data_IF_864378325011
#
_entry.id   IF_864378325011
#
_cell.length_a   1.000
_cell.length_b   1.000
_cell.length_c   1.000
_cell.angle_alpha   90.00
_cell.angle_beta   90.00
_cell.angle_gamma   90.00
#
_symmetry.space_group_name_H-M   'P 1'
#
loop_
_entity.id
_entity.type
_entity.pdbx_description
1 polymer ?
#
# COMPACT_ATOMS: atom_id res chain seq x y z
N UNK A 1 -16.44 -22.13 -11.64
CA UNK A 1 -15.94 -23.48 -11.26
C UNK A 1 -14.51 -23.37 -11.37
N UNK A 2 -13.27 -23.08 -10.20
CA UNK A 2 -12.20 -22.68 -10.10
C UNK A 2 -11.43 -24.17 -10.39
N UNK A 3 -10.46 -23.81 -11.65
CA UNK A 3 -9.18 -24.69 -12.62
C UNK A 3 -8.76 -24.97 -11.36
N UNK A 4 -7.90 -25.86 -11.08
CA UNK A 4 -7.13 -26.79 -10.44
C UNK A 4 -5.74 -27.38 -11.41
N UNK A 5 -4.51 -26.94 -11.43
CA UNK A 5 -3.60 -27.65 -11.77
C UNK A 5 -2.87 -28.05 -11.00
N UNK A 6 -2.30 -29.16 -11.43
CA UNK A 6 -1.28 -30.29 -10.77
C UNK A 6 0.27 -29.76 -11.65
N UNK A 7 1.59 -29.72 -10.47
CA UNK A 7 2.74 -29.10 -10.97
C UNK A 7 2.79 -28.01 -11.41
N UNK A 8 4.13 -27.72 -11.70
CA UNK A 8 4.82 -26.58 -11.73
C UNK A 8 5.73 -26.30 -13.05
N UNK A 9 5.70 -25.71 -14.13
CA UNK A 9 6.47 -26.01 -15.23
C UNK A 9 8.04 -25.76 -15.23
N UNK A 10 8.41 -24.49 -14.26
CA UNK A 10 9.83 -23.68 -13.90
C UNK A 10 9.24 -22.84 -12.48
N UNK A 11 10.62 -23.20 -11.89
CA UNK A 11 10.80 -21.90 -10.83
C UNK A 11 11.83 -21.36 -10.74
N UNK A 12 11.84 -19.88 -11.03
CA UNK A 12 12.70 -18.85 -11.05
C UNK A 12 12.88 -17.81 -9.97
N UNK A 13 13.43 -18.14 -8.69
CA UNK A 13 13.35 -16.56 -7.83
C UNK A 13 11.79 -17.02 -7.49
N UNK A 14 10.91 -15.71 -7.37
CA UNK A 14 9.78 -15.46 -6.82
C UNK A 14 8.71 -15.67 -7.70
N UNK A 15 9.05 -16.24 -9.14
CA UNK A 15 8.41 -15.94 -10.51
C UNK A 15 8.47 -17.89 -10.48
N UNK A 16 6.75 -18.61 -10.81
CA UNK A 16 6.51 -19.27 -11.51
C UNK A 16 6.10 -19.54 -12.73
N UNK A 17 6.25 -20.50 -13.40
CA UNK A 17 5.64 -20.33 -14.83
C UNK A 17 4.90 -21.71 -14.65
N UNK A 18 3.87 -21.72 -14.92
CA UNK A 18 2.92 -22.95 -15.52
C UNK A 18 2.00 -23.11 -16.30
N UNK A 19 2.39 -23.72 -16.96
CA UNK A 19 1.86 -24.44 -18.77
C UNK A 19 0.27 -24.85 -18.87
N UNK A 20 -0.37 -25.09 -20.06
CA UNK A 20 -1.12 -25.79 -20.67
C UNK A 20 -2.78 -24.67 -19.26
N UNK A 21 -2.62 -23.70 -19.15
CA UNK A 21 -3.09 -22.47 -18.47
C UNK A 21 -4.49 -22.10 -19.37
N UNK A 22 -5.58 -22.52 -19.12
CA UNK A 22 -6.78 -21.63 -19.56
C UNK A 22 -7.72 -20.84 -18.77
N UNK A 23 -8.00 -19.54 -19.91
CA UNK A 23 -9.04 -18.80 -19.10
C UNK A 23 -8.59 -18.06 -17.98
N UNK A 24 -7.08 -17.97 -17.66
CA UNK A 24 -6.05 -17.12 -17.13
C UNK A 24 -6.38 -15.38 -17.23
N UNK A 25 -6.39 -14.50 -16.41
CA UNK A 25 -6.35 -13.50 -16.66
C UNK A 25 -4.75 -12.68 -16.08
N UNK A 26 -4.84 -11.39 -16.71
CA UNK A 26 -3.88 -10.71 -16.18
C UNK A 26 -4.19 -10.11 -14.90
N UNK A 27 -2.91 -10.32 -13.64
CA UNK A 27 -3.60 -9.56 -12.39
C UNK A 27 -4.33 -10.68 -11.50
N UNK A 28 -4.61 -11.39 -11.83
CA UNK A 28 -5.81 -12.25 -11.44
C UNK A 28 -4.69 -13.17 -10.18
N UNK A 29 -5.12 -13.78 -8.88
CA UNK A 29 -4.61 -14.18 -7.92
C UNK A 29 -4.94 -15.87 -8.18
N UNK A 30 -3.54 -16.10 -7.77
CA UNK A 30 -3.69 -17.31 -7.53
C UNK A 30 -3.06 -17.86 -6.23
N UNK A 31 -4.00 -19.51 -5.79
CA UNK A 31 -3.68 -19.96 -4.72
C UNK A 31 -2.71 -21.59 -4.79
N UNK A 32 -1.40 -21.07 -4.20
CA UNK A 32 -0.43 -22.61 -4.05
C UNK A 32 -1.27 -22.99 -3.06
N UNK A 33 -1.23 -24.50 -2.97
CA UNK A 33 -1.27 -25.38 -2.24
C UNK A 33 0.04 -26.40 -2.59
N UNK A 34 0.50 -26.46 -0.77
CA UNK A 34 2.08 -27.46 -0.95
C UNK A 34 2.19 -28.25 -0.07
N UNK A 35 2.69 -29.16 0.35
CA UNK A 35 2.41 -30.05 0.71
C UNK A 35 0.91 -30.88 1.47
N UNK A 36 0.33 -31.19 0.49
CA UNK A 36 -0.46 -32.00 0.19
C UNK A 36 -1.64 -30.92 1.35
N UNK A 37 -1.25 -29.59 0.97
CA UNK A 37 -2.64 -28.38 1.34
C UNK A 37 -1.94 -27.64 3.02
N UNK A 38 -0.95 -28.55 3.52
CA UNK A 38 -0.94 -28.22 4.63
C UNK A 38 -0.67 -26.70 4.82
N UNK A 39 0.34 -25.92 3.69
CA UNK A 39 0.76 -24.79 3.16
C UNK A 39 -0.09 -24.45 2.42
N UNK A 40 -0.45 -22.72 2.38
CA UNK A 40 -1.42 -21.92 1.40
C UNK A 40 -0.16 -20.79 1.15
N UNK A 41 0.05 -20.18 -0.17
CA UNK A 41 0.41 -18.89 -0.67
C UNK A 41 -0.08 -18.63 -1.67
N UNK A 42 -0.02 -17.39 -1.67
CA UNK A 42 -0.72 -16.07 -2.65
C UNK A 42 0.24 -16.22 -3.63
N UNK A 43 -0.50 -15.69 -5.01
CA UNK A 43 0.28 -15.33 -6.30
C UNK A 43 -0.30 -14.64 -7.48
N UNK A 44 -0.36 -13.63 -8.00
CA UNK A 44 -0.70 -12.46 -9.01
C UNK A 44 -0.21 -13.38 -10.60
N UNK A 45 -1.12 -13.70 -11.48
CA UNK A 45 -0.39 -13.66 -12.79
C UNK A 45 0.20 -12.44 -13.20
N UNK A 46 1.36 -12.23 -13.76
CA UNK A 46 1.92 -11.19 -14.18
C UNK A 46 2.26 -11.15 -15.57
N UNK A 47 1.99 -12.37 -16.43
CA UNK A 47 2.04 -12.30 -17.59
C UNK A 47 1.41 -13.77 -18.02
N UNK A 48 0.88 -13.67 -19.48
CA UNK A 48 0.77 -14.40 -20.72
C UNK A 48 0.82 -14.41 -21.86
N UNK A 49 1.57 -15.90 -21.52
CA UNK A 49 2.32 -16.56 -23.51
C UNK A 49 1.02 -17.22 -23.85
N UNK A 50 0.04 -17.26 -24.83
CA UNK A 50 -0.56 -18.47 -25.06
C UNK A 50 -1.23 -18.86 -24.03
N UNK A 51 -0.89 -20.64 -24.04
CA UNK A 51 -1.21 -21.35 -22.63
C UNK A 51 -0.18 -21.32 -21.77
N UNK A 52 0.79 -20.39 -21.51
CA UNK A 52 1.88 -20.39 -20.47
C UNK A 52 1.46 -19.23 -19.72
N UNK A 53 1.40 -19.08 -18.30
CA UNK A 53 1.33 -18.22 -17.77
C UNK A 53 2.31 -17.80 -16.35
N UNK A 54 3.12 -16.72 -16.28
CA UNK A 54 4.04 -16.32 -15.24
C UNK A 54 3.46 -15.90 -14.04
N UNK A 55 3.51 -16.40 -13.14
CA UNK A 55 2.77 -15.90 -11.68
C UNK A 55 3.94 -15.78 -10.96
N UNK A 56 3.97 -14.83 -10.42
CA UNK A 56 4.75 -13.95 -8.99
C UNK A 56 4.04 -14.43 -7.63
N UNK A 57 5.13 -15.03 -7.07
CA UNK A 57 4.77 -15.91 -5.81
C UNK A 57 4.97 -14.45 -4.53
N UNK A 58 3.99 -14.55 -3.68
CA UNK A 58 3.99 -13.28 -2.63
C UNK A 58 4.90 -13.75 -1.29
N UNK A 59 4.77 -14.63 -1.16
CA UNK A 59 5.49 -15.60 0.05
C UNK A 59 6.87 -15.93 -0.52
N UNK A 60 7.51 -16.05 -1.66
CA UNK A 60 8.82 -16.57 -1.88
C UNK A 60 7.98 -18.42 -2.18
N UNK A 61 9.00 -18.80 -2.66
CA UNK A 61 8.94 -19.94 -3.61
C UNK A 61 9.47 -21.01 -3.02
N UNK A 62 10.28 -20.64 -1.78
CA UNK A 62 10.94 -22.08 -1.28
C UNK A 62 10.20 -23.33 -0.64
N UNK A 63 10.15 -24.50 -1.44
CA UNK A 63 9.45 -25.51 -0.64
C UNK A 63 8.60 -26.25 -1.97
N UNK A 64 8.21 -24.97 -2.50
CA UNK A 64 7.30 -25.47 -3.66
C UNK A 64 7.93 -26.62 -4.82
N UNK A 65 7.29 -28.03 -5.19
CA UNK A 65 7.60 -28.60 -5.78
C UNK A 65 7.15 -28.56 -7.25
N UNK A 66 7.87 -28.85 -8.64
CA UNK A 66 7.21 -29.03 -9.80
C UNK A 66 6.05 -30.12 -9.92
N UNK A 67 6.32 -30.99 -9.38
CA UNK A 67 5.47 -31.67 -9.31
C UNK A 67 4.23 -31.82 -8.47
N UNK A 68 4.26 -31.39 -7.01
CA UNK A 68 3.43 -31.85 -6.10
C UNK A 68 2.77 -30.61 -5.65
N UNK A 69 2.80 -29.31 -6.25
CA UNK A 69 2.41 -27.98 -6.34
C UNK A 69 0.66 -28.29 -6.69
N UNK A 70 -0.12 -27.80 -6.02
CA UNK A 70 -1.07 -27.67 -6.48
C UNK A 70 -1.80 -26.18 -6.88
N UNK A 71 -2.00 -25.61 -8.40
CA UNK A 71 -2.00 -24.20 -8.13
C UNK A 71 -3.54 -24.13 -8.83
N UNK A 72 -4.44 -23.15 -7.92
CA UNK A 72 -5.66 -22.83 -8.37
C UNK A 72 -5.76 -21.34 -8.71
N UNK A 73 -6.36 -20.97 -10.02
CA UNK A 73 -7.45 -19.94 -10.12
C UNK A 73 -8.36 -19.72 -9.61
N UNK A 74 -8.22 -18.01 -9.21
CA UNK A 74 -9.12 -17.44 -8.19
C UNK A 74 -10.70 -16.88 -9.08
N UNK A 75 -9.67 -16.30 -10.05
CA UNK A 75 -10.90 -15.64 -11.48
C UNK A 75 -11.19 -14.35 -11.13
N UNK A 76 -10.47 -13.59 -9.81
CA UNK A 76 -10.60 -11.94 -9.67
C UNK A 76 -8.73 -11.68 -9.08
N UNK A 77 -8.51 -10.18 -9.35
CA UNK A 77 -7.83 -9.92 -8.95
C UNK A 77 -7.64 -9.61 -6.92
N UNK A 78 -6.19 -9.23 -6.78
CA UNK A 78 -6.08 -8.90 -4.66
C UNK A 78 -7.54 -8.21 -4.60
N UNK A 79 -8.39 -8.97 -3.48
CA UNK A 79 -9.39 -8.02 -3.05
C UNK A 79 -8.94 -7.51 -1.31
N UNK A 80 -9.96 -6.61 -1.07
CA UNK A 80 -9.65 -6.82 0.71
C UNK A 80 -11.44 -6.32 1.11
N UNK A 81 -11.15 -7.11 2.19
CA UNK A 81 -12.85 -7.17 3.05
C UNK A 81 -12.80 -5.11 3.65
N UNK A 82 -14.34 -4.95 3.57
CA UNK A 82 -14.11 -3.80 3.71
C UNK A 82 -16.00 -4.03 4.86
N UNK A 83 -15.36 -3.49 6.30
CA UNK A 83 -16.70 -3.52 6.98
C UNK A 83 -15.78 -1.68 7.85
N UNK A 84 -17.05 -1.25 8.45
CA UNK A 84 -16.66 -0.48 9.32
C UNK A 84 -15.56 -0.79 10.85
N UNK A 85 -15.68 -2.05 10.81
CA UNK A 85 -15.00 -2.33 12.02
C UNK A 85 -13.58 -2.59 11.92
N UNK A 86 -13.22 -2.27 10.97
CA UNK A 86 -11.70 -2.36 10.01
C UNK A 86 -11.00 -1.00 11.00
N UNK A 87 -11.85 0.06 12.00
CA UNK A 87 -11.18 0.94 12.65
C UNK A 87 -10.75 -0.09 14.11
N UNK A 88 -9.49 0.87 14.22
CA UNK A 88 -9.27 0.15 15.41
C UNK A 88 -8.16 -1.20 15.41
N UNK A 89 -8.05 -1.28 13.93
CA UNK A 89 -7.36 -2.86 13.34
C UNK A 89 -6.07 -2.72 13.06
N UNK A 90 -5.04 -3.89 13.47
CA UNK A 90 -3.64 -3.87 12.42
C UNK A 90 -3.80 -5.37 11.58
N UNK A 91 -3.07 -4.93 10.73
CA UNK A 91 -2.96 -5.82 9.18
C UNK A 91 -1.48 -5.70 8.92
N UNK A 92 -1.35 -6.99 8.37
CA UNK A 92 -0.06 -7.48 7.82
C UNK A 92 0.00 -5.85 6.20
N UNK A 93 0.85 -6.35 5.40
CA UNK A 93 0.86 -5.68 3.83
C UNK A 93 -0.21 -6.12 3.08
N UNK A 94 -0.76 -7.33 3.27
CA UNK A 94 -1.88 -8.31 2.56
C UNK A 94 -3.36 -8.00 2.83
N UNK A 95 -3.47 -6.97 3.84
CA UNK A 95 -4.62 -6.76 4.72
C UNK A 95 -5.27 -8.23 5.52
N UNK A 96 -4.18 -9.15 5.97
CA UNK A 96 -4.81 -10.01 6.82
C UNK A 96 -4.44 -9.69 8.77
N UNK A 97 -5.25 -10.11 9.23
CA UNK A 97 -5.39 -9.51 10.61
C UNK A 97 -3.76 -10.29 11.52
N UNK A 98 -3.13 -8.92 12.08
CA UNK A 98 -2.33 -9.63 13.20
C UNK A 98 -2.07 -8.83 14.21
N UNK A 99 -3.38 -8.62 14.63
CA UNK A 99 -4.03 -8.48 16.04
C UNK A 99 -4.38 -9.33 17.14
N UNK A 100 -4.43 -10.57 16.35
CA UNK A 100 -5.22 -11.96 17.16
C UNK A 100 -6.57 -11.88 16.58
N UNK A 101 -7.74 -11.26 16.51
CA UNK A 101 -9.01 -10.64 16.47
C UNK A 101 -9.02 -11.53 14.99
N UNK A 102 -10.24 -12.18 14.69
CA UNK A 102 -11.10 -12.37 13.71
C UNK A 102 -10.79 -11.50 12.31
N UNK A 103 -10.49 -12.16 11.27
CA UNK A 103 -10.79 -11.52 9.83
C UNK A 103 -11.91 -10.66 9.40
N UNK A 104 -11.83 -9.77 8.72
CA UNK A 104 -12.45 -8.60 8.49
C UNK A 104 -13.83 -9.10 7.67
N UNK A 105 -14.63 -9.07 7.95
CA UNK A 105 -16.18 -9.87 7.42
C UNK A 105 -16.79 -8.96 6.79
N UNK A 106 -17.20 -8.82 4.90
CA UNK A 106 -17.73 -7.40 4.27
C UNK A 106 -17.50 -7.60 3.00
N UNK A 107 -17.92 -6.16 2.52
CA UNK A 107 -17.67 -6.65 0.97
C UNK A 107 -16.02 -6.65 0.17
N UNK A 108 -16.10 -7.37 -0.56
CA UNK A 108 -14.86 -7.44 -1.04
C UNK A 108 -14.73 -6.45 -2.24
N UNK A 109 -13.12 -5.63 -2.33
CA UNK A 109 -12.36 -4.87 -3.39
C UNK A 109 -11.33 -5.25 -3.82
N UNK A 110 -11.54 -4.77 -5.17
CA UNK A 110 -10.24 -4.92 -5.55
C UNK A 110 -9.46 -3.85 -5.50
N UNK A 111 -7.96 -3.87 -4.85
CA UNK A 111 -6.95 -3.19 -4.65
C UNK A 111 -6.13 -2.12 -5.23
N UNK A 112 -6.37 -1.94 -6.60
CA UNK A 112 -5.90 -1.53 -7.54
C UNK A 112 -6.95 -0.41 -7.39
N UNK A 113 -8.09 -0.81 -6.58
CA UNK A 113 -8.16 0.81 -6.91
C UNK A 113 -9.48 1.20 -8.56
N UNK A 114 -10.13 2.52 -8.60
CA UNK A 114 -10.85 2.77 -9.19
C UNK A 114 -9.69 4.16 -9.41
N UNK A 115 -9.36 4.92 -10.74
CA UNK A 115 -8.97 6.41 -11.13
C UNK A 115 -9.96 7.00 -11.16
N UNK A 116 -9.93 8.11 -9.81
CA UNK A 116 -10.73 9.17 -9.75
C UNK A 116 -10.19 10.35 -11.32
N UNK A 117 -12.09 10.37 -11.29
CA UNK A 117 -11.85 10.94 -12.80
C UNK A 117 -11.71 12.70 -12.48
N UNK A 118 -10.87 13.23 -13.29
CA UNK A 118 -10.23 14.67 -12.85
C UNK A 118 -11.67 15.78 -13.22
N UNK A 119 -12.61 15.18 -14.11
CA UNK A 119 -13.82 16.12 -13.93
C UNK A 119 -15.08 15.69 -12.52
N UNK A 120 -14.60 14.77 -11.88
CA UNK A 120 -15.56 14.61 -10.73
C UNK A 120 -14.58 15.23 -9.37
N UNK A 121 -13.27 15.33 -9.81
CA UNK A 121 -12.59 16.09 -8.50
C UNK A 121 -13.74 17.93 -7.89
N UNK A 122 -13.35 17.86 -6.78
CA UNK A 122 -14.00 18.29 -5.84
C UNK A 122 -12.60 19.48 -5.54
N UNK A 123 -12.59 20.75 -5.81
CA UNK A 123 -11.52 22.24 -5.03
C UNK A 123 -11.64 21.80 -3.95
N UNK A 124 -10.15 21.74 -3.07
CA UNK A 124 -9.96 21.80 -1.94
C UNK A 124 -9.97 22.77 -1.61
N UNK A 125 -10.63 23.07 0.25
CA UNK A 125 -11.38 24.39 0.75
C UNK A 125 -10.93 24.38 1.75
N UNK A 126 -10.89 23.16 2.69
CA UNK A 126 -10.62 23.02 4.26
C UNK A 126 -9.69 22.22 4.41
N UNK A 127 -9.33 22.40 5.81
CA UNK A 127 -7.55 22.02 6.21
C UNK A 127 -7.62 20.85 7.23
N UNK A 128 -6.63 19.90 7.30
CA UNK A 128 -6.53 19.29 8.51
C UNK A 128 -5.35 19.29 9.13
N UNK A 129 -5.77 20.07 10.70
CA UNK A 129 -4.87 20.13 11.90
C UNK A 129 -3.95 19.20 11.81
N UNK A 130 -2.86 19.41 11.98
CA UNK A 130 -2.03 18.17 12.12
C UNK A 130 -0.94 18.26 13.75
N UNK A 131 -1.78 19.83 14.71
CA UNK A 131 -0.62 19.61 15.71
C UNK A 131 0.39 20.31 15.49
N UNK A 132 1.51 20.60 14.50
CA UNK A 132 2.89 20.72 13.99
C UNK A 132 2.92 21.72 13.63
N UNK A 133 3.27 23.29 14.26
CA UNK A 133 2.82 24.53 14.04
C UNK A 133 3.71 24.80 12.88
N UNK A 134 4.96 24.27 12.88
CA UNK A 134 5.40 24.63 11.09
C UNK A 134 5.02 23.99 9.66
N UNK A 135 4.07 22.67 10.27
CA UNK A 135 3.23 22.03 9.01
C UNK A 135 2.37 22.93 9.44
N UNK A 136 1.25 23.13 9.61
CA UNK A 136 -0.46 23.97 10.08
C UNK A 136 -0.17 25.70 9.56
N UNK A 137 1.29 26.55 9.73
CA UNK A 137 1.36 27.63 9.55
C UNK A 137 1.96 27.77 8.11
N UNK A 138 3.06 26.78 8.17
CA UNK A 138 3.82 27.24 6.58
C UNK A 138 3.33 26.16 5.93
N UNK A 139 2.79 25.06 5.67
CA UNK A 139 2.74 24.53 4.42
C UNK A 139 1.26 23.86 4.77
N UNK A 140 0.38 24.30 5.30
CA UNK A 140 -1.34 23.66 5.98
C UNK A 140 -1.42 22.71 5.33
N UNK A 141 -1.93 21.71 5.78
CA UNK A 141 -2.58 20.09 4.73
C UNK A 141 -4.06 20.77 4.45
N UNK A 142 -4.45 20.77 3.80
CA UNK A 142 -5.66 20.67 2.89
C UNK A 142 -6.20 19.20 2.58
N UNK A 143 -7.61 19.42 2.82
CA UNK A 143 -8.55 17.68 2.72
C UNK A 143 -8.22 17.76 1.06
N UNK A 144 -7.77 16.47 1.36
CA UNK A 144 -7.61 15.53 -0.23
C UNK A 144 -6.58 16.20 -1.54
N UNK A 145 -5.52 16.82 -0.32
CA UNK A 145 -4.17 16.92 -1.17
C UNK A 145 -3.00 16.33 -0.42
N UNK A 146 -2.00 15.50 -1.88
CA UNK A 146 -1.29 15.02 -1.43
C UNK A 146 0.01 15.88 -1.01
N UNK A 147 0.82 15.66 0.28
CA UNK A 147 1.71 16.82 0.82
C UNK A 147 2.84 15.64 1.44
N UNK A 148 3.90 14.99 0.62
CA UNK A 148 4.64 14.54 1.05
C UNK A 148 6.33 14.87 2.08
N UNK A 149 6.61 14.50 2.79
CA UNK A 149 7.74 14.70 3.76
C UNK A 149 8.99 13.96 3.44
N UNK A 150 9.97 15.08 3.01
CA UNK A 150 10.95 14.47 2.30
C UNK A 150 11.93 14.44 3.46
N UNK A 151 12.50 13.32 4.18
CA UNK A 151 13.56 12.83 5.44
C UNK A 151 15.04 12.76 4.71
N UNK A 152 16.17 13.22 5.53
CA UNK A 152 17.52 12.84 5.41
C UNK A 152 17.65 11.93 5.84
N UNK A 153 18.99 11.46 5.70
CA UNK A 153 19.34 10.33 6.22
C UNK A 153 19.58 9.85 8.03
N UNK A 154 18.47 9.48 8.49
CA UNK A 154 18.99 8.87 10.25
C UNK A 154 17.81 10.26 11.08
N UNK A 155 17.14 11.29 10.27
CA UNK A 155 16.19 11.72 10.68
C UNK A 155 15.28 10.91 11.30
N UNK A 156 14.54 11.72 12.11
CA UNK A 156 13.15 11.49 13.30
C UNK A 156 11.71 11.65 12.09
N UNK A 157 11.62 10.92 11.02
CA UNK A 157 11.07 11.08 10.45
C UNK A 157 9.66 9.80 10.75
N UNK A 158 10.07 8.82 11.72
CA UNK A 158 9.34 7.71 12.16
C UNK A 158 8.39 8.60 12.83
N UNK A 159 9.28 9.22 14.07
CA UNK A 159 8.69 9.76 15.43
C UNK A 159 7.68 11.35 14.81
N UNK A 160 7.95 11.79 14.36
CA UNK A 160 6.97 12.78 13.08
C UNK A 160 5.90 12.37 12.59
N UNK A 161 5.94 10.84 12.10
CA UNK A 161 4.77 10.17 11.48
C UNK A 161 3.72 9.44 12.31
N UNK A 162 4.44 9.24 13.31
CA UNK A 162 3.76 8.49 14.92
C UNK A 162 2.92 10.32 15.60
N UNK A 163 3.68 11.19 15.48
CA UNK A 163 3.34 12.26 15.89
C UNK A 163 2.04 13.32 15.07
N UNK A 164 1.98 13.17 13.71
CA UNK A 164 0.88 13.28 13.07
C UNK A 164 -0.47 12.05 13.07
N UNK A 165 -0.11 10.98 13.29
CA UNK A 165 -1.25 9.79 13.81
C UNK A 165 -1.64 10.58 14.63
N UNK A 166 -1.10 10.72 15.84
CA UNK A 166 -1.80 10.58 17.71
C UNK A 166 -2.42 12.28 17.74
N UNK A 167 -1.80 13.51 16.72
CA UNK A 167 -2.39 15.31 17.04
C UNK A 167 -3.39 15.17 15.55
N UNK A 168 -3.20 14.37 15.07
CA UNK A 168 -4.14 15.28 13.44
C UNK A 168 -5.71 14.90 13.66
N UNK A 169 -6.51 16.40 13.66
CA UNK A 169 -7.60 16.40 13.60
C UNK A 169 -8.41 17.25 12.77
N UNK A 170 -9.64 17.58 12.47
CA UNK A 170 -10.34 18.32 11.97
C UNK A 170 -10.65 19.50 12.31
N UNK A 171 -10.60 19.68 13.50
CA UNK A 171 -10.86 20.78 14.83
C UNK A 171 -11.88 20.68 15.47
N UNK A 172 -12.16 21.48 16.24
CA UNK A 172 -13.07 20.82 17.67
C UNK A 172 -14.21 21.60 17.26
N UNK A 173 -14.36 22.22 16.10
CA UNK A 173 -15.82 22.65 15.51
C UNK A 173 -16.85 21.89 14.66
N UNK A 174 -16.07 21.02 14.28
CA UNK A 174 -16.70 20.23 12.78
C UNK A 174 -17.69 18.79 13.89
N UNK A 175 -18.79 18.44 13.48
CA UNK A 175 -19.26 17.24 13.69
C UNK A 175 -18.93 16.09 12.63
N UNK A 176 -17.85 16.50 11.57
CA UNK A 176 -17.75 15.92 10.74
C UNK A 176 -16.82 14.53 11.59
N UNK A 177 -16.74 12.84 10.52
CA UNK A 177 -16.09 12.12 10.85
C UNK A 177 -14.42 12.42 10.43
N UNK A 178 -13.74 11.57 11.47
CA UNK A 178 -11.83 11.71 10.67
C UNK A 178 -11.69 10.34 11.44
N UNK A 179 -10.34 9.72 10.56
CA UNK A 179 -9.81 8.53 10.92
C UNK A 179 -8.39 8.40 9.81
N UNK A 180 -7.94 7.94 10.65
CA UNK A 180 -6.31 7.68 9.87
C UNK A 180 -6.24 6.66 9.36
N UNK A 181 -5.32 6.23 7.72
CA UNK A 181 -4.94 4.72 7.66
C UNK A 181 -3.53 5.06 6.91
N UNK A 182 -2.90 4.01 8.17
CA UNK A 182 -1.32 4.25 8.06
C UNK A 182 -0.72 3.05 7.55
N UNK A 183 0.36 3.23 7.07
CA UNK A 183 1.10 2.19 6.10
C UNK A 183 2.57 2.21 6.37
N UNK A 184 2.71 1.14 6.70
CA UNK A 184 4.54 1.13 7.31
C UNK A 184 4.60 -0.11 6.22
N UNK A 185 5.83 0.40 5.24
CA UNK A 185 6.70 -0.50 4.23
C UNK A 185 7.83 -0.98 4.36
N UNK A 186 8.38 -2.22 4.49
CA UNK A 186 9.64 -2.56 5.09
C UNK A 186 10.18 -2.05 6.09
N UNK A 187 9.79 -1.71 7.24
CA UNK A 187 9.95 -1.13 8.64
C UNK A 187 10.19 -2.36 9.19
N UNK A 188 11.55 -1.89 10.34
CA UNK A 188 12.23 -2.77 11.15
C UNK A 188 11.34 -3.13 12.10
N UNK A 189 11.21 -4.56 13.04
CA UNK A 189 10.34 -4.87 14.24
C UNK A 189 9.98 -3.80 15.24
N UNK A 190 11.53 -3.30 15.54
CA UNK A 190 11.76 -2.25 17.02
C UNK A 190 10.85 -1.03 16.11
N UNK A 191 10.68 -0.52 14.65
CA UNK A 191 9.78 0.45 14.41
C UNK A 191 8.71 0.16 13.92
N UNK A 192 7.98 -0.60 14.36
CA UNK A 192 7.03 -1.25 13.94
C UNK A 192 6.33 -1.25 15.54
N UNK A 193 7.23 -1.83 16.17
CA UNK A 193 6.37 -2.29 17.70
C UNK A 193 6.50 -0.41 18.43
N UNK A 194 7.11 0.49 18.34
CA UNK A 194 7.18 1.69 18.34
C UNK A 194 6.03 2.42 17.60
N UNK A 195 5.49 2.24 16.71
CA UNK A 195 4.08 2.99 15.79
C UNK A 195 2.80 1.74 16.59
N UNK A 196 3.07 0.90 17.12
CA UNK A 196 1.61 0.12 17.57
C UNK A 196 1.60 0.69 18.68
N UNK A 197 2.69 0.31 19.64
CA UNK A 197 2.96 1.21 21.59
C UNK A 197 2.64 2.56 21.49
N UNK A 198 3.33 3.59 20.52
CA UNK A 198 2.68 4.58 20.22
C UNK A 198 1.53 5.31 20.09
N UNK A 199 0.63 4.45 19.21
CA UNK A 199 -0.98 4.86 18.91
C UNK A 199 -2.06 4.09 19.93
N UNK A 200 -1.32 2.76 20.42
CA UNK A 200 -2.10 2.41 21.86
C UNK A 200 -1.95 3.32 22.88
N UNK A 201 -0.77 3.43 23.83
CA UNK A 201 -0.58 4.53 24.02
C UNK A 201 -1.39 6.14 24.42
N UNK A 202 -1.63 6.85 23.49
CA UNK A 202 -2.35 7.69 22.85
C UNK A 202 -3.78 7.74 22.50
N UNK A 203 -4.01 6.50 22.46
CA UNK A 203 -5.74 6.14 22.18
C UNK A 203 -6.02 6.45 20.68
N UNK A 204 -4.88 6.84 19.93
CA UNK A 204 -5.07 6.90 18.28
C UNK A 204 -5.31 5.50 17.61
N UNK A 205 -5.37 4.41 18.05
CA UNK A 205 -5.72 3.58 17.38
C UNK A 205 -6.68 3.28 17.00
N UNK A 206 -8.18 3.38 17.95
CA UNK A 206 -9.02 3.54 17.99
C UNK A 206 -10.00 3.95 17.06
N UNK A 207 -9.13 4.97 16.68
CA UNK A 207 -9.69 5.49 14.96
C UNK A 207 -8.35 6.00 13.52
N UNK A 208 -7.40 4.60 13.81
CA UNK A 208 -6.58 4.40 12.98
C UNK A 208 -6.85 2.89 12.78
N UNK A 209 -6.52 2.52 10.99
CA UNK A 209 -6.39 1.27 10.73
C UNK A 209 -5.03 1.01 10.32
N UNK A 210 -3.90 0.26 10.46
CA UNK A 210 -2.57 -0.07 11.12
C UNK A 210 -2.76 -1.25 9.47
N UNK A 211 -1.52 -0.78 9.16
CA UNK A 211 -0.74 -1.75 7.70
C UNK A 211 0.57 -2.16 7.74
N UNK A 212 0.49 -3.13 7.95
CA UNK A 212 2.36 -3.63 8.28
C UNK A 212 3.26 -4.24 7.48
N UNK A 213 4.23 -3.69 7.20
CA UNK A 213 4.75 -4.96 5.68
C UNK A 213 6.58 -4.59 6.86
N UNK A 214 6.83 -5.60 7.07
CA UNK A 214 8.27 -5.79 7.71
C UNK A 214 9.50 -5.63 6.71
N UNK A 215 10.27 -5.36 7.55
CA UNK A 215 11.83 -5.49 6.35
C UNK A 215 11.84 -7.04 5.90
N UNK A 216 11.40 -8.09 7.26
CA UNK A 216 12.09 -9.04 6.70
C UNK A 216 10.58 -9.85 5.70
N UNK A 217 9.38 -8.98 5.53
CA UNK A 217 8.10 -9.79 4.58
C UNK A 217 8.03 -9.69 3.30
N UNK A 218 7.79 -10.75 2.38
CA UNK A 218 8.00 -10.41 0.71
C UNK A 218 7.91 -9.56 0.53
N UNK A 219 9.07 -9.22 -0.84
CA UNK A 219 9.10 -7.91 -1.21
C UNK A 219 7.72 -7.62 -2.25
N UNK A 220 7.24 -8.63 -2.62
CA UNK A 220 5.69 -8.58 -3.39
C UNK A 220 4.96 -7.94 -2.17
N UNK A 221 4.70 -8.09 -1.26
CA UNK A 221 3.59 -7.84 -0.21
C UNK A 221 3.71 -6.35 -0.33
N UNK A 222 4.79 -6.01 -0.07
CA UNK A 222 5.37 -4.48 -0.11
C UNK A 222 4.74 -3.23 -1.02
N UNK A 223 4.69 -3.97 -2.54
CA UNK A 223 3.72 -3.55 -3.46
C UNK A 223 2.60 -3.35 -3.19
N UNK A 224 1.52 -3.97 -2.48
CA UNK A 224 0.66 -4.28 -2.62
C UNK A 224 0.18 -3.57 -1.07
N UNK A 225 0.80 -3.13 -0.36
CA UNK A 225 0.15 -2.85 0.74
C UNK A 225 -0.13 -1.16 0.61
N UNK A 226 0.47 0.00 0.04
CA UNK A 226 -0.33 0.90 -0.37
C UNK A 226 -1.56 1.11 -0.84
N UNK A 227 -1.56 -0.07 -2.09
CA UNK A 227 -2.83 -0.19 -2.31
C UNK A 227 -4.12 -0.76 -1.34
N UNK A 228 -3.83 -1.57 -0.61
CA UNK A 228 -4.47 -2.18 0.72
C UNK A 228 -5.35 -0.99 1.46
N UNK A 229 -4.16 -0.47 1.79
CA UNK A 229 -4.34 1.16 2.53
C UNK A 229 -5.20 1.91 2.09
N UNK A 230 -5.13 2.20 0.78
CA UNK A 230 -5.95 3.27 -0.34
C UNK A 230 -7.17 2.87 -0.29
N UNK A 231 -7.06 1.40 -0.62
CA UNK A 231 -8.66 1.08 -1.12
C UNK A 231 -9.47 1.05 0.68
N UNK A 232 -9.07 0.85 1.12
CA UNK A 232 -9.22 1.06 2.90
C UNK A 232 -10.16 2.45 3.19
N UNK A 233 -8.91 3.37 2.92
CA UNK A 233 -9.06 4.77 3.25
C UNK A 233 -9.94 5.26 1.79
N UNK A 234 -10.34 4.92 0.55
CA UNK A 234 -11.43 5.23 -0.55
C UNK A 234 -13.01 4.96 0.28
N UNK A 235 -12.94 3.66 1.12
CA UNK A 235 -14.41 3.23 1.06
C UNK A 235 -15.03 3.88 2.09
N UNK A 236 -13.81 4.19 3.52
CA UNK A 236 -14.31 5.08 4.79
C UNK A 236 -14.50 6.41 4.31
N UNK A 237 -13.71 6.77 3.43
CA UNK A 237 -13.80 8.06 2.93
C UNK A 237 -15.39 8.69 2.15
N UNK A 238 -15.80 7.68 1.17
CA UNK A 238 -16.86 7.88 0.03
C UNK A 238 -17.83 7.20 0.43
N UNK A 239 -17.82 5.88 1.05
CA UNK A 239 -19.15 5.41 1.70
C UNK A 239 -19.29 5.49 3.17
N UNK A 240 -18.39 5.92 4.00
CA UNK A 240 -18.78 6.39 5.43
C UNK A 240 -18.82 7.52 5.45
N UNK A 241 -18.68 8.68 4.45
CA UNK A 241 -18.46 9.69 4.70
C UNK A 241 -17.36 10.49 5.82
N UNK A 242 -16.41 9.65 5.67
CA UNK A 242 -15.42 10.09 6.35
C UNK A 242 -14.53 10.85 5.87
N UNK A 243 -13.47 11.68 6.69
CA UNK A 243 -12.58 12.71 5.97
C UNK A 243 -10.97 11.55 6.69
N UNK A 244 -10.50 11.00 5.39
CA UNK A 244 -9.19 10.17 5.95
C UNK A 244 -7.80 11.04 5.63
N UNK A 245 -7.17 10.48 6.69
CA UNK A 245 -5.74 10.74 6.67
C UNK A 245 -4.85 9.71 6.36
N UNK A 246 -3.95 9.34 4.85
CA UNK A 246 -3.50 8.21 4.84
C UNK A 246 -2.12 8.77 4.94
N UNK A 247 -1.15 7.96 5.69
CA UNK A 247 0.48 8.40 5.94
C UNK A 247 0.82 7.40 5.32
N UNK A 248 1.76 7.18 4.51
CA UNK A 248 2.88 6.06 3.84
C UNK A 248 4.26 6.65 4.23
N UNK A 249 4.58 5.27 4.69
CA UNK A 249 5.89 5.23 4.93
C UNK A 249 6.94 3.74 5.11
N UNK A 250 8.13 3.79 4.14
CA UNK A 250 8.21 4.63 3.66
C UNK A 250 8.82 4.33 1.87
N UNK A 251 8.29 5.48 1.36
CA UNK A 251 8.33 5.17 -0.30
C UNK A 251 9.55 4.76 -0.99
N UNK A 252 10.38 5.24 -0.51
CA UNK A 252 11.76 4.98 -0.99
C UNK A 252 11.52 3.17 -0.84
N UNK A 253 11.49 2.87 0.38
CA UNK A 253 11.58 1.15 0.70
C UNK A 253 10.34 0.26 -0.66
N UNK A 254 9.20 1.26 -0.89
CA UNK A 254 8.47 0.30 -1.94
C UNK A 254 9.06 1.00 -3.15
N UNK A 255 10.16 2.06 -3.29
CA UNK A 255 10.77 2.12 -4.79
C UNK A 255 11.47 1.26 -5.16
N UNK A 256 12.36 0.60 -3.60
CA UNK A 256 13.33 -0.59 -3.97
C UNK A 256 12.61 -1.48 -4.02
N UNK A 257 11.36 -1.83 -3.50
CA UNK A 257 11.34 -3.33 -3.41
C UNK A 257 10.61 -3.67 -5.50
N UNK A 258 9.84 -2.50 -6.14
CA UNK A 258 9.91 -2.41 -7.33
C UNK A 258 11.23 -2.83 -7.84
N UNK A 259 12.04 -2.04 -7.70
CA UNK A 259 13.40 -1.81 -8.17
C UNK A 259 13.76 -3.90 -8.26
N UNK A 260 13.45 -4.10 -7.44
CA UNK A 260 13.77 -5.58 -6.96
C UNK A 260 13.68 -6.28 -7.53
N UNK A 261 11.83 -6.37 -7.68
CA UNK A 261 10.96 -7.62 -8.24
C UNK A 261 10.94 -6.71 -10.17
N UNK A 262 11.36 -5.87 -10.31
CA UNK A 262 11.68 -5.34 -11.98
C UNK A 262 13.05 -5.87 -12.58
N UNK A 263 14.22 -6.58 -11.41
CA UNK A 263 15.29 -7.02 -12.25
C UNK A 263 15.13 -8.31 -11.97
N UNK A 264 14.34 -8.86 -10.98
CA UNK A 264 14.01 -10.39 -11.09
C UNK A 264 13.29 -10.53 -12.48
N UNK A 265 12.37 -9.95 -12.70
CA UNK A 265 11.78 -10.03 -14.11
C UNK A 265 12.57 -10.28 -15.48
N UNK A 266 13.98 -9.50 -15.16
CA UNK A 266 14.59 -9.35 -16.17
C UNK A 266 14.18 -7.81 -17.38
N UNK A 267 13.66 -6.93 -16.66
CA UNK A 267 13.57 -5.57 -17.05
C UNK A 267 14.56 -4.91 -17.29
N UNK A 268 14.28 -4.22 -19.12
CA UNK A 268 15.38 -3.06 -18.82
C UNK A 268 15.50 -1.51 -17.83
N UNK A 269 16.94 -1.93 -17.30
CA UNK A 269 16.48 -0.66 -16.55
C UNK A 269 16.74 0.75 -17.17
N UNK A 270 15.80 1.44 -16.23
CA UNK A 270 16.04 3.03 -16.48
C UNK A 270 16.74 3.37 -15.21
N UNK A 271 17.06 5.06 -15.39
CA UNK A 271 17.11 5.69 -14.11
C UNK A 271 17.85 4.88 -12.65
N UNK A 272 18.79 5.48 -12.37
CA UNK A 272 19.03 4.65 -11.28
C UNK A 272 18.88 2.77 -11.10
N UNK A 273 18.78 2.05 -11.74
CA UNK A 273 18.64 0.85 -12.52
C UNK A 273 17.06 0.75 -11.79
N UNK A 274 15.62 1.70 -11.72
CA UNK A 274 14.81 1.87 -11.47
C UNK A 274 13.94 1.24 -12.17
N UNK A 275 12.74 0.87 -12.63
CA UNK A 275 11.41 0.39 -13.70
C UNK A 275 11.45 1.69 -14.79
N UNK A 276 11.34 1.70 -15.64
CA UNK A 276 11.12 2.52 -16.36
C UNK A 276 9.33 3.25 -16.01
N UNK A 277 8.39 2.23 -15.74
CA UNK A 277 7.30 2.57 -14.99
C UNK A 277 7.15 3.08 -13.56
N UNK A 278 8.72 3.55 -12.73
CA UNK A 278 8.13 3.85 -11.82
C UNK A 278 7.30 4.94 -11.41
N UNK A 279 7.24 6.29 -12.33
CA UNK A 279 6.33 7.23 -12.25
C UNK A 279 4.87 6.95 -11.81
N UNK A 280 4.68 5.89 -13.27
CA UNK A 280 3.55 5.64 -13.42
C UNK A 280 2.50 5.25 -12.11
N UNK A 281 3.33 3.94 -11.33
CA UNK A 281 3.46 3.38 -10.51
C UNK A 281 2.98 3.87 -9.19
N UNK A 282 4.12 5.23 -9.23
CA UNK A 282 3.66 6.21 -7.88
C UNK A 282 3.07 7.09 -8.15
N UNK A 283 2.77 7.64 -9.30
CA UNK A 283 1.06 8.51 -9.84
C UNK A 283 0.07 7.87 -9.37
N UNK A 284 -0.26 6.26 -9.74
CA UNK A 284 -1.54 5.35 -9.32
C UNK A 284 -1.68 5.60 -7.54
N UNK A 285 -1.36 5.54 -6.97
CA UNK A 285 -0.86 5.70 -5.56
C UNK A 285 -1.13 7.30 -5.20
N UNK A 286 -0.70 7.92 -5.62
CA UNK A 286 -0.58 9.34 -5.21
C UNK A 286 -1.75 9.82 -5.36
N UNK A 287 -2.23 9.81 -7.06
CA UNK A 287 -3.57 10.13 -7.39
C UNK A 287 -4.82 9.75 -7.02
N UNK A 288 -4.94 8.87 -5.77
CA UNK A 288 -5.95 8.16 -5.04
C UNK A 288 -6.45 9.07 -4.17
N UNK A 289 -5.49 10.12 -3.99
CA UNK A 289 -5.98 11.23 -2.84
C UNK A 289 -7.17 12.48 -3.59
N UNK A 290 -8.31 12.96 -3.21
CA UNK A 290 -9.07 13.83 -3.32
C UNK A 290 -10.54 14.13 -2.81
N UNK A 291 -11.21 14.80 -3.22
CA UNK A 291 -12.10 14.97 -2.79
C UNK A 291 -12.92 14.68 -4.03
N UNK A 292 -14.14 14.15 -4.06
CA UNK A 292 -15.05 14.02 -5.31
C UNK A 292 -16.63 14.42 -5.18
N UNK A 293 -16.72 14.91 -6.52
CA UNK A 293 -18.27 15.78 -6.21
C UNK A 293 -19.38 14.70 -5.81
N UNK A 294 -20.02 15.10 -4.95
CA UNK A 294 -21.04 14.78 -4.24
C UNK A 294 -20.73 13.73 -2.66
N UNK A 295 -20.11 13.65 -2.75
CA UNK A 295 -19.08 12.56 -1.76
C UNK A 295 -18.64 13.75 -0.36
N UNK A 296 -19.15 13.18 0.53
CA UNK A 296 -18.69 14.94 1.91
C UNK A 296 -17.44 13.82 2.55
N UNK A 297 -16.73 12.92 2.00
CA UNK A 297 -15.53 12.64 2.68
C UNK A 297 -14.57 12.82 1.93
N UNK A 298 -13.20 13.18 2.40
CA UNK A 298 -12.18 13.20 1.09
C UNK A 298 -10.37 11.86 1.94
N UNK A 299 -10.01 11.88 0.81
CA UNK A 299 -8.52 11.06 0.98
C UNK A 299 -7.43 12.44 1.10
N UNK A 300 -6.73 12.10 2.19
CA UNK A 300 -5.96 13.34 1.94
C UNK A 300 -4.19 11.99 2.25
N UNK A 301 -3.27 12.64 1.57
CA UNK A 301 -1.77 11.55 1.23
C UNK A 301 -0.70 12.43 2.31
N UNK A 302 -0.34 11.67 3.02
CA UNK A 302 1.41 12.40 3.68
C UNK A 302 2.37 10.90 3.10
N UNK A 303 2.89 11.08 2.01
CA UNK A 303 3.49 10.09 2.19
C UNK A 303 4.97 10.42 2.25
N UNK A 304 5.93 9.57 2.49
CA UNK A 304 7.01 9.77 3.39
C UNK A 304 7.96 8.93 2.81
N UNK A 305 8.79 10.02 2.60
CA UNK A 305 9.91 9.47 1.90
C UNK A 305 11.39 9.38 2.73
N UNK A 306 12.81 8.88 2.69
CA UNK A 306 13.61 8.86 2.99
C UNK A 306 14.79 9.22 1.21
N UNK A 307 15.34 10.19 1.29
CA UNK A 307 16.11 10.57 0.76
C UNK A 307 17.77 9.92 0.07
N UNK A 308 18.02 8.82 -0.74
CA UNK A 308 18.82 8.00 -0.58
C UNK A 308 20.58 9.46 -0.85
N UNK A 309 21.41 9.17 0.36
CA UNK A 309 22.49 10.48 0.26
C UNK A 309 22.22 11.46 0.64
N UNK A 310 20.57 11.95 0.85
CA UNK A 310 20.67 13.21 1.16
C UNK A 310 20.19 13.89 -0.46
N UNK A 311 20.10 13.19 -1.46
CA UNK A 311 20.06 13.80 -2.81
C UNK A 311 18.41 13.89 -3.44
N UNK A 312 18.12 15.25 -3.49
CA UNK A 312 17.03 15.27 -3.76
C UNK A 312 16.85 15.04 -4.68
N UNK A 313 17.43 15.21 -5.92
CA UNK A 313 17.49 15.21 -7.32
C UNK A 313 17.65 13.46 -7.62
N UNK A 314 17.66 12.20 -6.70
CA UNK A 314 16.96 11.57 -7.14
C UNK A 314 15.69 11.12 -7.05
N UNK A 315 15.77 9.62 -8.42
CA UNK A 315 14.12 9.45 -9.01
C UNK A 315 13.11 9.38 -7.60
N UNK A 316 13.20 8.80 -7.16
CA UNK A 316 12.21 9.08 -5.78
C UNK A 316 11.46 10.46 -5.40
N UNK A 317 12.14 10.73 -4.48
CA UNK A 317 11.83 12.71 -4.66
C UNK A 317 11.80 12.87 -5.84
N UNK A 318 12.69 13.22 -6.70
CA UNK A 318 12.47 14.41 -7.82
C UNK A 318 11.02 13.45 -8.20
N UNK A 319 10.47 12.13 -8.75
CA UNK A 319 9.29 12.02 -9.62
C UNK A 319 8.33 11.91 -8.52
N UNK A 320 8.02 12.25 -6.92
CA UNK A 320 7.35 12.55 -6.16
C UNK A 320 6.90 13.89 -5.91
N UNK A 321 7.80 14.74 -6.44
CA UNK A 321 7.37 16.18 -5.99
C UNK A 321 7.13 16.80 -7.74
N UNK A 322 7.29 15.86 -8.68
CA UNK A 322 6.27 16.03 -9.83
C UNK A 322 4.70 16.05 -9.34
N UNK A 323 4.74 14.84 -8.88
CA UNK A 323 3.27 14.64 -8.88
C UNK A 323 2.63 14.91 -7.67
N UNK A 324 3.53 15.22 -6.82
CA UNK A 324 2.62 16.39 -5.35
C UNK A 324 2.17 17.52 -5.41
N UNK A 325 1.56 18.12 -4.45
CA UNK A 325 1.43 19.29 -4.61
C UNK A 325 2.15 19.90 -3.37
N UNK A 326 3.45 20.46 -3.58
CA UNK A 326 4.21 20.80 -2.67
C UNK A 326 5.14 19.76 -1.86
N UNK A 327 5.82 20.20 -0.81
CA UNK A 327 6.80 18.78 -0.64
C UNK A 327 7.14 19.83 1.24
N UNK A 328 7.26 18.85 2.23
CA UNK A 328 8.37 18.98 3.42
C UNK A 328 9.31 18.45 3.54
N UNK A 329 10.54 19.23 3.47
CA UNK A 329 11.61 18.47 3.44
C UNK A 329 12.53 18.81 5.02
N UNK A 330 13.21 17.89 5.29
CA UNK A 330 13.42 17.51 6.68
C UNK A 330 14.73 17.80 6.55
N UNK A 331 15.79 18.31 7.35
CA UNK A 331 17.02 18.94 7.45
C UNK A 331 18.11 18.85 8.52
#
# INVERSE_FOLDING_TARGET
>A
MAIEYLGLSEINGPLIALEGVKDAAFDEIVEFSINDGAEKRLGRIIEIYEDKAIIQVFEGSEGMSLTNTHTKLTGHPMEVALSPEILGRTFNGIGKPIDGLAPIVGEKRDVNGKPLNPVSREYPRNYIRTGISAIDGLTTLIRGQKLPIFSGNGLPHDQLAAQLVNQSSLGDDTDEKFAVVFAAMGVKNDVADFFKRSFEESGALEHTVMFLNMANDPVVERLITPKVALTVAEYLAYEKDMHILVILTDMTTYAEAMREVSSSKGEIPSRKGYPGYLYSELATIYERAGIVKGSKGSVTQIPILTMPNDDITHPIPDLTGYITEGQITLD
#
